data_IF_252031605428
#
_entry.id   IF_252031605428
#
_cell.length_a   1.000
_cell.length_b   1.000
_cell.length_c   1.000
_cell.angle_alpha   90.00
_cell.angle_beta   90.00
_cell.angle_gamma   90.00
#
_symmetry.space_group_name_H-M   'P 1'
#
loop_
_entity.id
_entity.type
_entity.pdbx_description
1 polymer ?
#
# COMPACT_ATOMS: atom_id res chain seq x y z
N UNK A 1 -12.83 10.27 22.41
CA UNK A 1 -12.55 9.17 22.52
C UNK A 1 -12.16 9.16 21.16
N UNK A 2 -10.79 8.78 21.41
CA UNK A 2 -9.72 8.87 20.11
C UNK A 2 -9.75 7.51 19.45
N UNK A 3 -10.18 6.54 18.93
CA UNK A 3 -9.36 4.92 18.90
C UNK A 3 -8.53 5.51 17.55
N UNK A 4 -6.78 5.82 18.43
CA UNK A 4 -5.55 6.12 18.18
C UNK A 4 -5.00 4.47 17.90
N UNK A 5 -5.88 3.79 17.58
CA UNK A 5 -5.04 2.42 17.28
C UNK A 5 -4.45 2.34 15.69
N UNK A 6 -3.71 2.79 15.11
CA UNK A 6 -3.40 2.79 14.05
C UNK A 6 -3.96 0.89 13.94
N UNK A 7 -4.22 0.75 11.88
CA UNK A 7 -4.61 -0.47 11.88
C UNK A 7 -3.69 -1.60 11.61
N UNK A 8 -2.35 -0.77 11.71
CA UNK A 8 -0.80 -1.75 11.82
C UNK A 8 -0.32 -1.83 13.00
N UNK A 9 -0.93 -0.74 13.82
CA UNK A 9 -0.19 -1.13 15.31
C UNK A 9 0.05 -2.23 15.81
N UNK A 10 -0.36 -3.42 16.10
CA UNK A 10 -0.08 -4.75 16.40
C UNK A 10 0.21 -5.54 14.73
N UNK A 11 1.04 -6.26 14.27
CA UNK A 11 1.24 -6.54 13.59
C UNK A 11 1.11 -7.97 13.90
N UNK A 12 0.10 -8.87 13.93
CA UNK A 12 -0.91 -10.06 14.46
C UNK A 12 -0.40 -10.67 13.49
N UNK A 13 0.46 -11.04 12.68
CA UNK A 13 0.36 -11.83 11.24
C UNK A 13 1.34 -13.04 12.19
N UNK A 14 1.28 -14.47 11.57
CA UNK A 14 2.43 -15.54 12.33
C UNK A 14 3.12 -15.45 11.67
N UNK A 15 4.54 -15.84 12.41
CA UNK A 15 5.41 -15.92 11.66
C UNK A 15 5.95 -16.66 10.35
N UNK A 16 5.17 -17.32 10.04
CA UNK A 16 4.78 -18.17 8.72
C UNK A 16 4.27 -17.92 7.77
N UNK A 17 3.55 -16.96 8.09
CA UNK A 17 2.84 -16.17 6.91
C UNK A 17 3.35 -14.95 6.95
N UNK A 18 4.40 -14.33 7.56
CA UNK A 18 4.86 -13.13 7.42
C UNK A 18 6.34 -13.78 6.51
N UNK A 19 6.87 -14.69 6.79
CA UNK A 19 7.78 -15.52 5.95
C UNK A 19 7.19 -16.11 4.72
N UNK A 20 6.06 -16.49 4.24
CA UNK A 20 5.14 -16.72 2.91
C UNK A 20 5.08 -15.34 2.55
N UNK A 21 4.62 -14.73 2.78
CA UNK A 21 4.58 -13.18 2.40
C UNK A 21 6.12 -12.65 2.08
N UNK A 22 6.79 -12.92 2.84
CA UNK A 22 8.42 -12.39 2.78
C UNK A 22 9.09 -13.26 1.42
N UNK A 23 8.57 -14.71 1.31
CA UNK A 23 9.19 -15.73 0.39
C UNK A 23 8.75 -15.80 -1.02
N UNK A 24 7.34 -15.31 -1.03
CA UNK A 24 6.25 -15.30 -1.94
C UNK A 24 6.39 -13.71 -2.21
N UNK A 25 6.53 -12.79 -1.48
CA UNK A 25 6.37 -11.29 -1.56
C UNK A 25 6.04 -11.07 -2.91
N UNK A 26 5.19 -10.41 -3.27
CA UNK A 26 4.62 -9.79 -4.87
C UNK A 26 5.55 -9.31 -5.52
N UNK A 27 7.14 -10.00 -5.96
CA UNK A 27 7.77 -8.96 -6.68
C UNK A 27 8.88 -8.27 -6.50
N UNK A 28 8.99 -8.14 -4.85
CA UNK A 28 9.86 -7.41 -4.22
C UNK A 28 11.34 -7.19 -5.11
N UNK A 29 11.62 -6.42 -5.03
CA UNK A 29 12.93 -5.88 -6.01
C UNK A 29 12.62 -5.53 -7.73
N UNK A 30 11.10 -5.72 -7.83
CA UNK A 30 10.85 -6.03 -9.30
C UNK A 30 10.31 -4.49 -9.47
N UNK A 31 10.06 -3.25 -10.67
CA UNK A 31 9.75 -2.46 -10.70
C UNK A 31 8.18 -2.42 -10.17
N UNK A 32 7.86 -1.45 -9.37
CA UNK A 32 5.89 -1.21 -9.11
C UNK A 32 5.72 -1.33 -10.61
N UNK A 33 4.07 -2.06 -10.77
CA UNK A 33 3.36 -1.61 -11.95
C UNK A 33 2.63 -0.64 -11.64
N UNK A 34 2.76 0.57 -12.35
CA UNK A 34 1.64 1.85 -12.75
C UNK A 34 0.49 0.84 -13.69
N UNK A 35 -0.62 1.73 -12.62
CA UNK A 35 -2.17 1.61 -13.33
C UNK A 35 -2.61 3.15 -13.37
N UNK A 36 -4.04 3.43 -13.75
CA UNK A 36 -4.58 4.29 -13.62
C UNK A 36 -5.50 4.19 -12.36
N UNK A 37 -5.67 5.54 -11.65
CA UNK A 37 -6.09 5.56 -9.63
C UNK A 37 -7.44 6.62 -10.33
N UNK A 38 -8.12 7.17 -9.21
CA UNK A 38 -8.73 8.10 -9.49
C UNK A 38 -8.40 8.94 -8.46
N UNK A 39 -7.94 10.14 -8.18
CA UNK A 39 -8.14 11.14 -7.37
C UNK A 39 -9.30 11.03 -6.49
N UNK A 40 -9.68 11.46 -5.37
CA UNK A 40 -11.13 11.34 -4.91
C UNK A 40 -10.89 13.07 -4.57
N UNK A 41 -9.92 13.70 -4.30
CA UNK A 41 -9.96 15.24 -4.20
C UNK A 41 -10.68 15.81 -5.01
N UNK A 42 -10.45 15.14 -6.72
CA UNK A 42 -10.67 16.25 -7.45
C UNK A 42 -11.64 15.36 -8.95
N UNK A 43 -12.01 13.80 -8.96
CA UNK A 43 -12.14 13.22 -9.66
C UNK A 43 -11.39 12.77 -11.11
N UNK A 44 -10.65 13.17 -10.76
CA UNK A 44 -9.74 12.94 -12.11
C UNK A 44 -9.03 11.43 -12.10
N UNK A 45 -8.35 11.41 -13.10
CA UNK A 45 -7.76 10.15 -13.58
C UNK A 45 -6.26 10.39 -13.12
N UNK A 46 -5.41 9.58 -12.44
CA UNK A 46 -3.82 9.84 -12.16
C UNK A 46 -3.23 8.45 -12.64
N UNK A 47 -1.83 8.72 -12.91
CA UNK A 47 -1.11 7.49 -12.97
C UNK A 47 0.03 6.79 -11.68
N UNK A 48 -0.54 5.80 -11.27
CA UNK A 48 0.06 5.75 -10.02
C UNK A 48 1.70 5.49 -9.80
N UNK A 49 2.09 5.96 -10.87
CA UNK A 49 3.82 5.75 -10.98
C UNK A 49 3.86 7.43 -10.36
N UNK A 50 2.92 8.35 -11.02
CA UNK A 50 3.44 9.98 -11.07
C UNK A 50 4.04 9.97 -8.85
N UNK A 51 3.06 9.08 -8.22
CA UNK A 51 3.69 9.04 -7.08
C UNK A 51 4.75 8.75 -6.67
N UNK A 52 5.45 8.25 -7.18
CA UNK A 52 6.68 7.51 -6.43
C UNK A 52 8.14 7.45 -7.71
N UNK A 53 7.82 8.79 -8.87
CA UNK A 53 8.82 9.36 -9.25
C UNK A 53 9.47 10.37 -8.46
N UNK A 54 9.64 10.68 -8.03
CA UNK A 54 9.67 11.81 -7.08
C UNK A 54 10.55 11.71 -5.63
N UNK A 55 10.05 10.08 -5.16
CA UNK A 55 11.07 9.89 -3.65
C UNK A 55 10.17 8.25 -3.11
N UNK A 56 10.80 7.87 -2.15
CA UNK A 56 10.16 6.63 -1.54
C UNK A 56 8.60 7.34 -1.22
N UNK A 57 7.70 6.02 -1.57
CA UNK A 57 6.52 5.81 -1.58
C UNK A 57 6.10 4.79 -0.92
N UNK A 58 5.27 4.99 0.51
CA UNK A 58 3.96 4.21 1.11
C UNK A 58 3.07 4.09 0.54
N UNK A 59 2.53 2.98 0.12
CA UNK A 59 0.84 2.65 -0.44
C UNK A 59 0.15 1.94 0.33
N UNK A 60 -0.63 2.31 0.96
CA UNK A 60 -1.74 1.95 1.90
C UNK A 60 -3.25 1.53 0.92
N UNK A 61 -3.41 -0.03 1.22
CA UNK A 61 -4.82 -0.39 0.55
C UNK A 61 -5.82 -0.49 1.55
N UNK A 62 -7.06 0.26 1.46
CA UNK A 62 -8.19 -0.18 2.34
C UNK A 62 -9.67 0.13 1.79
N UNK A 63 -10.59 -0.08 2.45
CA UNK A 63 -11.90 0.57 1.77
C UNK A 63 -12.44 1.71 1.94
N UNK A 64 -12.80 2.58 1.83
CA UNK A 64 -13.54 3.97 1.91
C UNK A 64 -14.76 3.80 2.28
N UNK A 65 -15.48 3.34 3.73
CA UNK A 65 -16.67 3.45 4.03
C UNK A 65 -17.16 4.45 4.65
#
# INVERSE_FOLDING_TARGET
MSDQTYNYSVFDVSPNEFIDFATHAPKVTMRARSFPLEDLATGKTVEMKDFWKTGIVVIEFGSFT
#
